data_IF_940235865556
#
_entry.id   IF_940235865556
#
_cell.length_a   1.000
_cell.length_b   1.000
_cell.length_c   1.000
_cell.angle_alpha   90.00
_cell.angle_beta   90.00
_cell.angle_gamma   90.00
#
_symmetry.space_group_name_H-M   'P 1'
#
loop_
_entity.id
_entity.type
_entity.pdbx_description
1 polymer ?
#
# COMPACT_ATOMS: atom_id res chain seq x y z
N UNK A 1 28.48 66.87 11.56
CA UNK A 1 29.60 66.39 11.12
C UNK A 1 29.70 65.16 11.59
N UNK A 2 29.31 63.88 11.12
CA UNK A 2 30.18 62.84 10.20
C UNK A 2 30.43 61.58 11.70
N UNK A 3 30.15 60.84 12.35
CA UNK A 3 29.96 59.34 11.55
C UNK A 3 29.19 58.63 11.57
N UNK A 4 28.10 58.43 11.45
CA UNK A 4 27.16 56.99 11.67
C UNK A 4 25.95 56.78 10.31
N UNK A 5 26.99 56.92 8.70
CA UNK A 5 25.86 56.68 8.24
C UNK A 5 27.14 55.48 7.03
N UNK A 6 27.76 54.39 7.64
CA UNK A 6 28.71 53.55 7.04
C UNK A 6 28.75 51.72 7.36
N UNK A 7 27.92 51.50 7.47
CA UNK A 7 27.68 50.36 7.55
C UNK A 7 26.46 49.42 7.54
N UNK A 8 25.60 49.67 6.26
CA UNK A 8 24.48 49.45 5.38
C UNK A 8 24.84 48.87 4.00
N UNK A 9 25.62 48.46 3.81
CA UNK A 9 26.18 47.96 2.44
C UNK A 9 27.26 46.67 1.95
N UNK A 10 27.25 45.65 2.30
CA UNK A 10 28.26 44.38 2.56
C UNK A 10 27.20 43.61 2.67
N UNK A 11 26.46 42.80 2.74
CA UNK A 11 25.63 42.00 3.42
C UNK A 11 24.76 41.01 2.44
N UNK A 12 24.31 41.45 1.39
CA UNK A 12 23.32 40.93 0.68
C UNK A 12 23.58 40.06 -0.54
N UNK A 13 24.78 39.96 -1.04
CA UNK A 13 24.90 39.34 -2.47
C UNK A 13 26.16 38.28 -2.07
N UNK A 14 26.22 37.57 -1.18
CA UNK A 14 27.06 36.47 -0.45
C UNK A 14 25.77 35.15 -0.52
N UNK A 15 24.62 35.82 0.18
CA UNK A 15 23.85 34.60 0.73
C UNK A 15 23.29 34.28 -0.70
N UNK A 16 22.85 34.96 -1.21
CA UNK A 16 21.81 34.55 -2.57
C UNK A 16 22.19 33.62 -3.66
N UNK A 17 23.77 33.63 -3.86
CA UNK A 17 24.44 32.88 -4.71
C UNK A 17 25.19 31.46 -4.18
N UNK A 18 24.79 31.68 -2.92
CA UNK A 18 25.54 30.17 -1.90
C UNK A 18 24.13 29.19 -1.87
N UNK A 19 22.74 30.28 -1.86
CA UNK A 19 21.57 29.52 -1.50
C UNK A 19 21.48 28.61 -3.72
N UNK A 20 21.56 29.40 -4.66
CA UNK A 20 21.54 28.92 -5.75
C UNK A 20 22.63 27.67 -6.20
N UNK A 21 23.58 27.73 -5.36
CA UNK A 21 24.70 26.68 -5.66
C UNK A 21 23.70 25.09 -5.22
N UNK A 22 23.49 25.52 -3.70
CA UNK A 22 22.74 24.70 -3.03
C UNK A 22 22.10 23.98 -3.47
N UNK A 23 20.73 24.51 -3.95
CA UNK A 23 19.69 24.11 -5.07
C UNK A 23 20.25 22.88 -6.18
N UNK A 24 21.04 23.50 -7.35
CA UNK A 24 21.31 23.18 -8.23
C UNK A 24 22.16 22.07 -7.86
N UNK A 25 22.74 21.75 -6.88
CA UNK A 25 23.45 20.54 -6.15
C UNK A 25 23.05 19.80 -5.68
N UNK A 26 21.92 20.17 -4.88
CA UNK A 26 20.70 19.28 -4.84
C UNK A 26 19.99 18.25 -5.79
N UNK A 27 19.24 19.32 -6.66
CA UNK A 27 18.67 18.71 -7.98
C UNK A 27 19.45 17.58 -8.54
N UNK A 28 20.77 17.97 -8.87
CA UNK A 28 21.62 17.33 -9.45
C UNK A 28 21.85 15.71 -8.09
N UNK A 29 22.14 15.86 -7.61
CA UNK A 29 21.83 14.82 -6.72
C UNK A 29 20.57 13.85 -7.00
N UNK A 30 18.91 14.69 -6.47
CA UNK A 30 18.44 14.04 -6.60
C UNK A 30 17.77 13.03 -8.08
N UNK A 31 18.69 14.09 -9.36
CA UNK A 31 18.27 13.55 -10.83
C UNK A 31 19.03 11.94 -10.71
N UNK A 32 20.29 11.99 -10.05
CA UNK A 32 21.50 11.19 -9.65
C UNK A 32 20.85 9.67 -9.51
N UNK A 33 19.94 10.11 -8.48
CA UNK A 33 19.49 9.07 -7.11
C UNK A 33 18.03 8.61 -7.79
N UNK A 34 17.29 9.34 -8.71
CA UNK A 34 16.45 9.06 -9.78
C UNK A 34 16.61 7.89 -10.34
N UNK A 35 17.64 7.90 -11.27
CA UNK A 35 18.09 7.70 -12.88
C UNK A 35 18.81 5.68 -12.15
N UNK A 36 19.88 6.35 -10.90
CA UNK A 36 20.48 4.68 -10.65
C UNK A 36 18.79 3.92 -9.98
N UNK A 37 17.93 4.52 -9.21
CA UNK A 37 16.44 3.71 -8.65
C UNK A 37 15.99 3.13 -10.06
N UNK A 38 15.76 3.34 -11.04
CA UNK A 38 15.17 3.55 -12.26
C UNK A 38 15.82 2.10 -12.84
N UNK A 39 17.36 2.37 -13.01
CA UNK A 39 18.46 1.68 -13.16
C UNK A 39 17.76 0.10 -12.15
N UNK A 40 18.34 -0.25 -11.47
CA UNK A 40 17.72 -0.71 -10.05
C UNK A 40 16.31 -1.39 -10.79
N UNK A 41 15.82 -0.76 -10.38
CA UNK A 41 13.99 -1.00 -10.80
C UNK A 41 14.59 -2.27 -12.06
N UNK A 42 14.71 -1.86 -13.10
CA UNK A 42 14.63 -2.18 -14.39
C UNK A 42 15.99 -3.75 -14.52
N UNK A 43 17.28 -3.71 -13.77
CA UNK A 43 17.86 -4.77 -13.56
C UNK A 43 16.73 -5.96 -12.76
N UNK A 44 16.27 -5.51 -11.68
CA UNK A 44 15.53 -6.28 -10.73
C UNK A 44 14.01 -6.86 -11.72
N UNK A 45 13.56 -6.56 -12.66
CA UNK A 45 12.63 -6.62 -13.50
C UNK A 45 13.09 -7.94 -14.47
N UNK A 46 14.42 -7.67 -15.04
CA UNK A 46 14.59 -8.69 -16.10
C UNK A 46 15.28 -9.71 -15.04
N UNK A 47 15.67 -9.91 -14.01
CA UNK A 47 16.05 -10.64 -13.45
C UNK A 47 15.18 -11.91 -12.91
N UNK A 48 13.94 -11.02 -12.59
CA UNK A 48 12.60 -11.59 -11.90
C UNK A 48 11.76 -12.34 -13.47
N UNK A 49 11.84 -11.29 -14.21
CA UNK A 49 11.65 -12.04 -15.56
C UNK A 49 12.38 -13.57 -16.50
N UNK A 50 13.59 -13.54 -16.26
CA UNK A 50 14.37 -14.34 -16.69
C UNK A 50 14.32 -15.46 -15.40
N UNK A 51 13.99 -15.31 -14.02
CA UNK A 51 13.77 -16.89 -13.09
C UNK A 51 12.64 -17.04 -13.26
N UNK A 52 11.39 -16.31 -13.76
CA UNK A 52 10.23 -16.82 -13.83
C UNK A 52 10.44 -17.48 -15.41
N UNK A 53 10.72 -17.08 -16.34
CA UNK A 53 11.20 -17.82 -17.79
C UNK A 53 11.56 -19.41 -17.38
N UNK A 54 12.74 -18.99 -16.75
CA UNK A 54 13.45 -20.83 -16.65
C UNK A 54 13.13 -21.80 -15.29
N UNK A 55 12.16 -21.30 -14.05
CA UNK A 55 11.33 -21.87 -14.02
C UNK A 55 10.36 -22.42 -14.75
N UNK A 56 9.07 -21.54 -15.40
CA UNK A 56 8.57 -22.14 -16.46
C UNK A 56 8.92 -23.40 -17.33
N UNK A 57 10.22 -23.19 -17.79
CA UNK A 57 10.66 -24.20 -18.72
C UNK A 57 11.26 -25.67 -17.62
N UNK A 58 11.48 -25.36 -16.64
CA UNK A 58 11.90 -26.50 -16.06
C UNK A 58 10.76 -26.98 -16.00
N UNK A 59 9.22 -26.52 -14.96
CA UNK A 59 8.22 -27.02 -15.02
C UNK A 59 7.27 -27.73 -15.97
N UNK A 60 7.79 -26.97 -16.99
CA UNK A 60 7.15 -27.60 -18.30
C UNK A 60 7.72 -29.21 -18.54
N UNK A 61 9.15 -29.01 -18.51
CA UNK A 61 10.12 -30.12 -18.93
C UNK A 61 9.79 -30.98 -17.73
N UNK A 62 9.81 -31.49 -16.39
CA UNK A 62 9.72 -31.96 -15.17
C UNK A 62 7.84 -32.48 -15.56
N UNK A 63 7.16 -31.54 -15.65
CA UNK A 63 5.67 -32.17 -16.51
C UNK A 63 5.51 -33.07 -17.68
N UNK A 64 6.65 -32.90 -18.36
CA UNK A 64 6.71 -33.60 -19.74
C UNK A 64 7.17 -35.02 -19.60
N UNK A 65 8.10 -34.86 -18.44
CA UNK A 65 8.71 -36.08 -18.45
C UNK A 65 7.44 -37.06 -17.55
N UNK A 66 7.35 -36.55 -16.70
CA UNK A 66 6.08 -37.33 -15.51
C UNK A 66 4.62 -37.64 -16.87
N UNK A 67 4.20 -36.78 -17.49
CA UNK A 67 3.36 -37.04 -18.56
C UNK A 67 3.94 -38.46 -19.54
N UNK A 68 5.75 -38.40 -20.15
CA UNK A 68 6.04 -39.25 -20.77
C UNK A 68 6.06 -40.85 -19.91
N UNK A 69 6.15 -40.50 -18.54
CA UNK A 69 6.45 -41.77 -17.73
C UNK A 69 5.32 -42.30 -17.06
N UNK A 70 4.35 -41.70 -17.52
CA UNK A 70 2.67 -41.90 -16.87
C UNK A 70 2.21 -42.82 -18.38
N UNK A 71 2.75 -42.26 -19.29
CA UNK A 71 2.11 -43.36 -20.78
C UNK A 71 1.78 -44.62 -20.39
N UNK A 72 2.27 -45.04 -19.58
CA UNK A 72 2.23 -47.03 -19.76
C UNK A 72 0.72 -46.77 -17.99
N UNK A 73 0.47 -45.91 -17.76
CA UNK A 73 -0.45 -46.36 -16.35
C UNK A 73 -1.85 -45.38 -16.62
N UNK A 74 -2.33 -45.95 -17.87
CA UNK A 74 -3.32 -44.76 -18.01
C UNK A 74 -4.86 -45.42 -17.38
N UNK A 75 -4.80 -46.59 -17.01
CA UNK A 75 -5.83 -47.04 -16.32
C UNK A 75 -6.01 -46.18 -15.13
N UNK A 76 -5.16 -46.60 -13.97
CA UNK A 76 -5.16 -45.95 -12.90
C UNK A 76 -5.38 -44.70 -12.67
N UNK A 77 -3.91 -43.81 -13.27
CA UNK A 77 -3.47 -42.38 -13.13
C UNK A 77 -4.70 -41.05 -13.72
N UNK A 78 -6.24 -41.74 -13.84
CA UNK A 78 -6.69 -41.20 -14.51
C UNK A 78 -7.68 -40.81 -13.00
N UNK A 79 -7.77 -42.21 -12.50
CA UNK A 79 -9.08 -42.29 -10.66
C UNK A 79 -7.97 -41.17 -10.11
N UNK A 80 -6.54 -41.88 -10.21
CA UNK A 80 -5.51 -41.00 -8.91
C UNK A 80 -5.46 -39.44 -9.57
N UNK A 81 -5.73 -38.78 -10.33
CA UNK A 81 -5.44 -37.65 -11.21
C UNK A 81 -6.77 -36.84 -10.47
N UNK A 82 -8.02 -37.88 -10.74
CA UNK A 82 -9.39 -37.27 -10.51
C UNK A 82 -9.33 -37.05 -8.62
N UNK A 83 -8.90 -38.50 -8.04
CA UNK A 83 -9.54 -38.18 -6.73
C UNK A 83 -8.06 -36.78 -6.34
N UNK A 84 -7.11 -36.90 -6.68
CA UNK A 84 -6.18 -35.71 -6.16
C UNK A 84 -6.35 -34.13 -6.87
N UNK A 85 -6.98 -34.06 -7.59
CA UNK A 85 -7.94 -33.08 -8.40
C UNK A 85 -9.03 -32.75 -7.29
N UNK A 86 -9.84 -33.79 -6.92
CA UNK A 86 -10.94 -33.04 -6.29
C UNK A 86 -10.18 -33.02 -4.73
N UNK A 87 -9.44 -33.74 -4.21
CA UNK A 87 -8.38 -33.43 -2.88
C UNK A 87 -8.20 -32.35 -2.93
N UNK A 88 -7.80 -31.50 -4.03
CA UNK A 88 -6.68 -30.05 -4.11
C UNK A 88 -8.00 -29.28 -4.36
N UNK A 89 -8.73 -28.92 -5.03
CA UNK A 89 -10.24 -29.04 -5.49
C UNK A 89 -10.91 -28.22 -3.60
N UNK A 90 -11.00 -29.40 -3.27
CA UNK A 90 -11.91 -30.14 -1.84
C UNK A 90 -10.71 -29.02 -0.38
N UNK A 91 -9.36 -28.48 -0.69
CA UNK A 91 -8.82 -28.43 0.07
C UNK A 91 -8.65 -27.04 -0.72
N UNK A 92 -8.80 -26.40 -1.46
CA UNK A 92 -8.84 -25.22 -1.70
C UNK A 92 -10.62 -24.62 -1.62
N UNK A 93 -11.06 -25.51 -1.68
CA UNK A 93 -12.07 -24.80 -1.07
C UNK A 93 -12.73 -24.48 -0.05
N UNK A 94 -12.40 -25.64 1.13
CA UNK A 94 -12.01 -25.71 2.37
C UNK A 94 -11.21 -24.22 2.81
N UNK A 95 -9.94 -24.41 2.13
CA UNK A 95 -9.18 -23.21 2.78
C UNK A 95 -9.71 -22.18 2.14
N UNK A 96 -10.54 -21.73 1.16
CA UNK A 96 -11.35 -20.26 0.80
C UNK A 96 -12.71 -20.20 1.74
N UNK A 97 -12.94 -21.49 1.73
CA UNK A 97 -14.00 -20.96 2.66
C UNK A 97 -13.57 -20.70 4.21
N UNK A 98 -12.59 -21.30 4.47
CA UNK A 98 -12.22 -20.93 5.68
C UNK A 98 -11.24 -19.62 6.11
N UNK A 99 -10.73 -19.02 5.16
CA UNK A 99 -10.35 -17.84 4.58
C UNK A 99 -11.37 -17.11 4.91
N UNK A 100 -12.62 -16.99 3.65
CA UNK A 100 -13.84 -16.75 3.61
C UNK A 100 -14.57 -16.16 4.38
N UNK A 101 -14.86 -17.28 5.92
CA UNK A 101 -15.19 -17.50 7.28
C UNK A 101 -14.19 -16.59 8.15
N UNK A 102 -12.68 -16.73 8.06
CA UNK A 102 -12.41 -15.89 8.85
C UNK A 102 -12.37 -14.52 8.84
N UNK A 103 -12.08 -14.01 7.00
CA UNK A 103 -12.49 -12.53 6.90
C UNK A 103 -13.73 -12.17 6.13
N UNK A 104 -14.92 -13.14 6.57
CA UNK A 104 -16.31 -12.70 6.15
C UNK A 104 -17.10 -12.99 7.57
N UNK A 105 -16.46 -13.27 9.20
CA UNK A 105 -16.64 -12.91 10.49
C UNK A 105 -16.24 -11.94 10.27
N UNK A 106 -15.24 -11.08 9.42
CA UNK A 106 -15.00 -9.81 9.82
C UNK A 106 -15.79 -9.14 8.56
N UNK A 107 -16.18 -9.40 7.45
CA UNK A 107 -16.80 -8.94 6.41
C UNK A 107 -17.99 -9.62 5.98
N UNK A 108 -18.61 -9.88 6.35
CA UNK A 108 -20.46 -9.74 5.63
C UNK A 108 -21.04 -9.08 5.44
N UNK A 109 -21.61 -8.07 6.37
CA UNK A 109 -22.34 -6.72 6.68
C UNK A 109 -21.42 -5.72 7.16
N UNK A 110 -20.85 -5.66 8.40
CA UNK A 110 -19.76 -5.22 9.00
C UNK A 110 -18.43 -4.94 8.55
N UNK A 111 -18.33 -3.81 7.09
CA UNK A 111 -16.78 -3.19 7.41
C UNK A 111 -16.51 -2.35 8.13
N UNK A 112 -16.90 -2.62 9.60
CA UNK A 112 -16.62 -2.11 11.24
C UNK A 112 -14.98 -2.78 11.23
N UNK A 113 -14.67 -3.60 11.22
CA UNK A 113 -13.66 -4.22 11.67
C UNK A 113 -12.80 -3.77 10.57
N UNK A 114 -12.58 -3.90 9.41
CA UNK A 114 -11.62 -3.86 8.39
C UNK A 114 -11.63 -2.34 8.48
N UNK A 115 -12.63 -1.90 8.74
CA UNK A 115 -12.35 -0.39 8.43
C UNK A 115 -11.64 0.60 9.69
N UNK A 116 -11.70 -0.32 11.03
CA UNK A 116 -11.60 0.02 12.05
C UNK A 116 -9.44 -0.46 12.21
N UNK A 117 -9.26 -2.00 11.84
CA UNK A 117 -8.01 -2.09 11.41
C UNK A 117 -7.02 -1.23 10.20
N UNK A 118 -7.91 -0.58 9.37
CA UNK A 118 -6.84 0.20 8.37
C UNK A 118 -6.95 1.65 9.02
N UNK A 119 -7.42 1.93 9.88
CA UNK A 119 -7.84 3.43 10.58
C UNK A 119 -6.14 3.37 11.45
N UNK A 120 -5.99 1.96 11.98
CA UNK A 120 -4.97 2.38 12.73
C UNK A 120 -3.78 1.91 11.91
N UNK A 121 -3.84 1.21 10.98
CA UNK A 121 -2.09 1.16 10.32
C UNK A 121 -2.28 2.01 8.93
N UNK A 122 -3.63 2.56 8.54
CA UNK A 122 -3.26 3.00 7.20
C UNK A 122 -3.97 4.25 7.29
N UNK A 123 -4.01 4.94 8.71
CA UNK A 123 -5.49 6.03 9.36
C UNK A 123 -4.66 7.67 8.73
N UNK A 124 -3.31 7.36 8.53
CA UNK A 124 -2.71 8.74 7.98
C UNK A 124 -3.00 9.37 6.81
N UNK A 125 -3.16 8.07 6.26
CA UNK A 125 -4.20 8.08 4.47
C UNK A 125 -4.98 8.09 4.24
N UNK A 126 -5.90 7.63 5.29
CA UNK A 126 -7.15 8.28 5.34
C UNK A 126 -8.05 6.66 4.48
N UNK A 127 -6.90 5.50 4.12
CA UNK A 127 -7.56 4.58 3.37
C UNK A 127 -8.75 3.89 4.03
N UNK A 128 -8.58 3.72 5.30
CA UNK A 128 -9.96 3.48 6.25
C UNK A 128 -11.44 4.10 5.19
N UNK A 129 -11.38 5.21 5.12
CA UNK A 129 -12.68 6.25 4.42
C UNK A 129 -12.86 5.74 3.20
N UNK A 130 -12.37 5.25 1.77
CA UNK A 130 -12.63 4.20 1.23
C UNK A 130 -13.45 3.39 1.20
N UNK A 131 -12.88 2.25 2.18
CA UNK A 131 -14.28 1.20 2.19
C UNK A 131 -15.48 1.35 2.35
N UNK A 132 -15.82 2.75 3.74
CA UNK A 132 -17.29 2.94 3.71
C UNK A 132 -17.66 3.79 2.51
N UNK A 133 -16.99 4.27 1.50
CA UNK A 133 -17.78 4.83 0.25
C UNK A 133 -17.39 6.56 0.18
N UNK A 134 -16.44 7.01 1.06
CA UNK A 134 -16.50 8.30 1.48
C UNK A 134 -14.96 8.63 0.67
N UNK A 135 -15.13 8.34 -0.70
CA UNK A 135 -14.02 8.29 -1.59
C UNK A 135 -13.41 9.96 -1.90
N UNK A 136 -14.34 10.91 -1.37
CA UNK A 136 -14.08 12.33 -1.20
C UNK A 136 -13.08 12.62 0.00
N UNK A 137 -13.63 12.41 0.96
CA UNK A 137 -13.06 12.64 1.79
C UNK A 137 -11.87 12.16 2.39
N UNK A 138 -11.85 10.85 1.76
CA UNK A 138 -10.39 9.99 2.41
C UNK A 138 -9.22 10.76 0.82
N UNK A 139 -10.04 11.18 -0.12
CA UNK A 139 -8.87 12.42 -0.67
C UNK A 139 -8.76 13.42 -0.03
N UNK A 140 -9.29 14.06 -0.03
CA UNK A 140 -8.89 15.06 1.07
C UNK A 140 -8.18 15.11 2.56
N UNK A 141 -8.21 14.06 2.76
CA UNK A 141 -6.97 13.28 3.58
C UNK A 141 -5.59 13.59 3.25
N UNK A 142 -6.06 12.26 2.43
CA UNK A 142 -4.76 12.22 1.40
C UNK A 142 -3.77 13.33 1.02
N UNK A 143 -4.37 14.42 0.41
CA UNK A 143 -3.99 15.72 0.07
C UNK A 143 -3.58 16.34 0.85
N UNK A 144 -4.06 16.77 2.16
CA UNK A 144 -3.84 17.28 3.47
C UNK A 144 -2.42 16.67 3.81
N UNK A 145 -2.35 15.27 4.15
CA UNK A 145 -1.72 14.44 4.52
C UNK A 145 0.13 15.00 3.44
N UNK A 146 -0.38 14.46 2.22
CA UNK A 146 0.96 14.72 1.71
C UNK A 146 1.26 16.37 1.18
N UNK A 147 0.37 17.06 1.04
CA UNK A 147 0.36 18.40 0.58
C UNK A 147 0.92 19.36 1.57
N UNK A 148 -0.30 19.37 2.75
CA UNK A 148 0.34 20.24 4.20
C UNK A 148 1.29 19.54 5.17
N UNK A 149 1.32 18.19 4.85
CA UNK A 149 2.61 16.84 5.85
C UNK A 149 3.55 17.26 4.84
N UNK A 150 3.80 17.34 3.91
CA UNK A 150 4.73 18.05 2.79
C UNK A 150 6.15 19.14 3.44
N UNK A 151 4.59 20.54 3.38
CA UNK A 151 4.84 21.64 4.08
C UNK A 151 5.10 22.13 5.32
N UNK A 152 4.57 21.04 6.17
CA UNK A 152 5.12 21.13 7.27
C UNK A 152 5.94 20.43 8.04
N UNK A 153 6.83 19.46 7.13
CA UNK A 153 7.93 18.73 7.99
C UNK A 153 7.33 17.40 8.07
N UNK A 154 5.89 17.05 8.25
CA UNK A 154 5.06 15.70 9.00
C UNK A 154 4.86 16.00 10.10
N UNK A 155 4.43 17.03 10.15
CA UNK A 155 4.20 17.71 11.78
C UNK A 155 2.65 17.28 11.11
N UNK A 156 1.50 18.25 10.19
CA UNK A 156 0.71 18.07 10.29
C UNK A 156 -0.31 16.40 9.69
N UNK A 157 0.74 15.90 9.31
CA UNK A 157 0.78 13.86 8.89
C UNK A 157 0.68 13.43 10.18
N UNK A 158 1.44 13.97 11.13
CA UNK A 158 1.27 13.18 12.48
C UNK A 158 -0.18 13.61 13.42
N UNK A 159 -0.60 14.68 13.30
CA UNK A 159 -1.69 15.21 13.53
C UNK A 159 -3.09 14.62 12.85
N UNK A 160 -2.83 14.46 11.68
CA UNK A 160 -4.23 13.34 10.74
C UNK A 160 -3.68 12.05 11.16
N UNK A 161 -3.24 11.66 10.98
CA UNK A 161 -2.57 10.16 11.87
C UNK A 161 -3.20 9.42 13.29
N UNK A 162 -3.04 10.56 14.09
CA UNK A 162 -3.70 10.33 15.07
C UNK A 162 -5.05 10.71 15.13
N UNK A 163 -5.64 11.59 14.43
CA UNK A 163 -7.19 10.84 14.10
C UNK A 163 -7.60 9.99 13.60
N UNK A 164 -6.88 9.40 12.68
CA UNK A 164 -7.11 8.15 11.98
C UNK A 164 -7.09 7.15 13.23
N UNK A 165 -5.86 7.09 13.96
CA UNK A 165 -6.10 5.93 14.87
C UNK A 165 -7.36 6.01 16.27
N UNK A 166 -7.45 7.46 16.34
CA UNK A 166 -8.42 7.26 17.15
C UNK A 166 -10.27 6.97 16.15
N UNK A 167 -9.91 7.53 15.18
CA UNK A 167 -11.43 7.09 14.50
C UNK A 167 -11.48 5.18 14.35
N UNK A 168 -9.97 4.80 14.18
CA UNK A 168 -9.90 3.43 14.04
C UNK A 168 -10.44 2.49 15.36
N UNK A 169 -10.41 3.12 16.72
CA UNK A 169 -10.59 2.91 18.10
C UNK A 169 -12.31 3.04 17.77
N UNK A 170 -12.79 4.46 17.43
CA UNK A 170 -14.19 4.20 17.61
C UNK A 170 -14.95 3.51 16.91
N UNK A 171 -14.37 3.05 15.81
CA UNK A 171 -14.90 1.83 14.62
C UNK A 171 -15.24 0.62 15.26
N UNK A 172 -14.13 0.16 16.18
CA UNK A 172 -13.75 -0.83 17.03
C UNK A 172 -14.80 -0.83 17.99
N UNK A 173 -14.65 -0.12 18.65
CA UNK A 173 -15.60 0.19 20.11
C UNK A 173 -17.03 0.45 19.58
N UNK A 174 -17.72 0.40 18.90
CA UNK A 174 -19.38 0.90 18.40
C UNK A 174 -19.47 -0.70 18.29
N UNK A 175 -20.79 -0.79 18.32
CA UNK A 175 -21.40 -1.94 18.01
C UNK A 175 -21.56 -1.78 16.40
N UNK A 176 -22.05 -3.18 16.15
CA UNK A 176 -22.33 -3.37 14.55
C UNK A 176 -23.49 -2.48 13.77
N UNK A 177 -24.55 -2.80 14.26
CA UNK A 177 -25.78 -2.07 14.14
C UNK A 177 -25.93 -0.59 14.24
N UNK A 178 -24.70 0.19 15.41
CA UNK A 178 -24.38 1.90 15.56
C UNK A 178 -23.24 2.01 14.28
N UNK A 179 -22.50 0.86 14.55
CA UNK A 179 -21.71 1.47 12.83
C UNK A 179 -22.33 1.43 11.86
N UNK A 180 -23.19 0.75 11.29
CA UNK A 180 -23.82 0.52 10.02
C UNK A 180 -24.85 1.65 9.96
N UNK A 181 -25.47 1.94 11.08
CA UNK A 181 -26.59 3.33 11.24
C UNK A 181 -25.84 4.50 10.86
N UNK A 182 -24.63 4.43 11.69
CA UNK A 182 -23.76 6.08 11.55
C UNK A 182 -22.92 5.89 10.11
N UNK A 183 -22.10 5.35 9.67
CA UNK A 183 -21.14 5.15 9.17
C UNK A 183 -21.45 4.46 7.64
N UNK A 184 -22.79 3.54 7.29
CA UNK A 184 -22.93 3.06 6.09
C UNK A 184 -24.25 4.26 5.64
N UNK A 185 -25.42 4.36 6.22
CA UNK A 185 -26.75 4.56 6.34
C UNK A 185 -26.51 5.82 6.45
N UNK A 186 -26.17 6.42 7.39
CA UNK A 186 -26.12 7.78 7.95
C UNK A 186 -24.99 8.61 7.59
N UNK A 187 -24.15 8.22 6.86
CA UNK A 187 -23.18 8.17 5.87
C UNK A 187 -22.43 9.65 6.48
N UNK A 188 -22.07 9.42 7.80
CA UNK A 188 -20.84 10.13 8.72
C UNK A 188 -19.59 10.24 8.02
N UNK A 189 -19.18 11.10 7.70
CA UNK A 189 -17.56 11.30 7.01
C UNK A 189 -16.67 11.44 7.99
N UNK A 190 -16.87 11.64 9.30
CA UNK A 190 -16.14 11.78 10.62
C UNK A 190 -16.58 11.62 11.70
N UNK A 191 -15.75 11.43 12.54
CA UNK A 191 -16.24 11.35 14.19
C UNK A 191 -17.63 11.56 14.48
#
# INVERSE_FOLDING_TARGET
>A
MSDEEKKFGKGSEGSFDKGNKKSSEFGKKANEGFEKGKESSKSFSDDTKKSAKDFGDRAQEEFKKAKESTKGFAGDSKKAANDFGEGAKKTANEFREGAKEAFSGVGGENKKVLAGILAIVLGGFGIHKFILGYTKEGIIMLVVTIGLGAITCGMAASAVWIIGVIEGIIYLTKTDEEFYNIYQVGRKPWF
#
